data_IF_219179062625
#
_entry.id   IF_219179062625
#
_cell.length_a   1.000
_cell.length_b   1.000
_cell.length_c   1.000
_cell.angle_alpha   90.00
_cell.angle_beta   90.00
_cell.angle_gamma   90.00
#
_symmetry.space_group_name_H-M   'P 1'
#
loop_
_entity.id
_entity.type
_entity.pdbx_description
1 polymer ?
#
# COMPACT_ATOMS: atom_id res chain seq x y z
N UNK A 1 -28.74 -42.50 74.92
CA UNK A 1 -29.37 -41.77 73.74
C UNK A 1 -28.69 -41.07 72.59
N UNK A 2 -27.98 -41.34 72.27
CA UNK A 2 -27.22 -41.11 71.03
C UNK A 2 -27.58 -40.76 69.68
N UNK A 3 -27.30 -39.45 69.49
CA UNK A 3 -27.74 -39.34 68.00
C UNK A 3 -26.10 -39.26 67.18
N UNK A 4 -25.93 -40.03 66.44
CA UNK A 4 -24.48 -40.06 65.69
C UNK A 4 -25.30 -39.37 64.14
N UNK A 5 -24.81 -38.08 64.36
CA UNK A 5 -25.00 -37.05 62.84
C UNK A 5 -23.82 -37.67 62.10
N UNK A 6 -24.45 -38.53 61.13
CA UNK A 6 -23.45 -38.93 60.03
C UNK A 6 -23.01 -37.88 59.03
N UNK A 7 -21.86 -37.11 59.08
CA UNK A 7 -21.54 -36.03 58.03
C UNK A 7 -20.68 -36.83 56.50
N UNK A 8 -21.95 -37.40 56.08
CA UNK A 8 -21.56 -38.39 54.80
C UNK A 8 -20.96 -37.04 53.38
N UNK A 9 -19.86 -37.11 53.93
CA UNK A 9 -18.81 -35.79 52.92
C UNK A 9 -18.99 -36.96 51.62
N UNK A 10 -19.43 -36.74 50.79
CA UNK A 10 -19.88 -36.70 49.33
C UNK A 10 -18.39 -36.59 48.90
N UNK A 11 -17.43 -37.54 49.06
CA UNK A 11 -16.62 -37.80 48.18
C UNK A 11 -16.62 -38.13 46.76
N UNK A 12 -16.65 -36.70 45.70
CA UNK A 12 -16.52 -36.90 44.73
C UNK A 12 -15.58 -36.92 43.73
N UNK A 13 -15.96 -38.61 43.20
CA UNK A 13 -15.01 -39.13 42.30
C UNK A 13 -14.94 -38.36 41.42
N UNK A 14 -13.33 -37.84 41.20
CA UNK A 14 -12.53 -37.11 40.03
C UNK A 14 -12.73 -38.54 39.36
N UNK A 15 -13.49 -38.61 38.11
CA UNK A 15 -13.52 -39.32 37.22
C UNK A 15 -12.17 -38.49 36.45
N UNK A 16 -11.22 -39.37 35.69
CA UNK A 16 -10.40 -38.72 35.01
C UNK A 16 -10.31 -38.60 33.50
N UNK A 17 -9.78 -38.19 32.80
CA UNK A 17 -9.94 -38.14 31.30
C UNK A 17 -9.26 -39.22 30.69
N UNK A 18 -10.23 -39.60 29.84
CA UNK A 18 -10.28 -40.85 29.10
C UNK A 18 -8.69 -40.77 27.66
N UNK A 19 -8.31 -41.32 27.50
CA UNK A 19 -7.66 -41.83 26.30
C UNK A 19 -7.91 -41.04 24.93
N UNK A 20 -9.48 -41.49 25.20
CA UNK A 20 -10.21 -40.84 23.46
C UNK A 20 -10.05 -39.20 23.83
N UNK A 21 -10.34 -38.23 25.10
CA UNK A 21 -11.03 -37.20 25.07
C UNK A 21 -9.39 -36.72 24.98
N UNK A 22 -8.35 -36.99 25.39
CA UNK A 22 -6.76 -35.96 25.57
C UNK A 22 -6.68 -36.36 23.58
N UNK A 23 -7.13 -37.64 23.49
CA UNK A 23 -6.98 -37.28 21.33
C UNK A 23 -7.19 -36.60 21.15
N UNK A 24 -8.85 -36.44 21.06
CA UNK A 24 -9.58 -35.83 20.42
C UNK A 24 -9.11 -34.34 20.90
N UNK A 25 -9.13 -33.63 21.70
CA UNK A 25 -8.86 -32.67 22.10
C UNK A 25 -7.72 -31.79 21.98
N UNK A 26 -6.56 -32.27 22.06
CA UNK A 26 -5.07 -32.74 20.85
C UNK A 26 -5.28 -32.33 19.56
N UNK A 27 -6.14 -33.25 18.87
CA UNK A 27 -6.59 -33.26 17.20
C UNK A 27 -7.37 -31.60 16.91
N UNK A 28 -8.21 -31.17 18.04
CA UNK A 28 -8.97 -29.80 17.68
C UNK A 28 -8.14 -29.05 17.73
N UNK A 29 -7.03 -28.65 19.17
CA UNK A 29 -6.39 -27.35 19.34
C UNK A 29 -5.12 -28.04 18.01
N UNK A 30 -4.69 -29.12 17.93
CA UNK A 30 -3.81 -29.08 16.37
C UNK A 30 -4.64 -28.49 14.82
N UNK A 31 -5.48 -29.08 14.78
CA UNK A 31 -6.52 -28.06 14.12
C UNK A 31 -6.54 -26.72 13.99
N UNK A 32 -7.07 -26.30 15.07
CA UNK A 32 -7.45 -24.79 15.74
C UNK A 32 -5.74 -24.22 15.29
N UNK A 33 -4.66 -24.38 15.68
CA UNK A 33 -3.52 -23.77 15.53
C UNK A 33 -2.91 -23.66 13.79
N UNK A 34 -3.10 -25.10 13.69
CA UNK A 34 -2.71 -25.14 11.44
C UNK A 34 -3.75 -24.12 10.79
N UNK A 35 -4.89 -23.52 11.14
CA UNK A 35 -6.15 -22.64 10.98
C UNK A 35 -5.19 -21.14 11.23
N UNK A 36 -4.51 -21.28 12.71
CA UNK A 36 -4.41 -19.79 13.14
C UNK A 36 -2.93 -19.19 11.99
N UNK A 37 -1.81 -20.43 12.04
CA UNK A 37 -0.65 -20.05 11.47
C UNK A 37 -0.85 -20.05 10.17
N UNK A 38 -2.00 -20.85 9.32
CA UNK A 38 -2.05 -20.44 7.95
C UNK A 38 -2.57 -18.92 7.67
N UNK A 39 -3.33 -18.53 8.27
CA UNK A 39 -3.90 -17.03 8.85
C UNK A 39 -2.83 -16.15 8.85
N UNK A 40 -2.00 -16.48 9.63
CA UNK A 40 -1.04 -15.37 10.32
C UNK A 40 0.31 -14.76 9.17
N UNK A 41 0.33 -16.44 8.49
CA UNK A 41 1.13 -16.52 7.36
C UNK A 41 0.57 -15.78 6.23
N UNK A 42 -0.62 -15.66 5.74
CA UNK A 42 -1.00 -15.24 4.44
C UNK A 42 -1.44 -13.31 4.93
N UNK A 43 -1.76 -12.90 6.47
CA UNK A 43 -1.90 -11.79 6.77
C UNK A 43 -0.10 -11.49 6.92
N UNK A 44 0.66 -11.59 6.75
CA UNK A 44 1.67 -10.86 6.46
C UNK A 44 2.47 -10.81 5.32
N UNK A 45 1.88 -11.89 4.42
CA UNK A 45 2.72 -11.60 2.79
C UNK A 45 1.59 -11.11 2.45
N UNK A 46 0.28 -10.67 2.52
CA UNK A 46 -0.66 -9.36 2.16
C UNK A 46 -0.13 -8.22 2.52
N UNK A 47 0.69 -7.48 3.80
CA UNK A 47 1.07 -6.82 4.61
C UNK A 47 2.64 -6.54 3.50
N UNK A 48 3.21 -7.09 2.96
CA UNK A 48 4.47 -7.10 2.94
C UNK A 48 3.69 -6.84 1.16
N UNK A 49 3.09 -7.33 0.60
CA UNK A 49 3.03 -7.05 -1.06
C UNK A 49 1.72 -5.70 -0.90
N UNK A 50 1.25 -5.55 0.05
CA UNK A 50 0.48 -3.96 0.16
C UNK A 50 2.00 -2.71 0.24
N UNK A 51 2.55 -2.86 0.90
CA UNK A 51 3.84 -2.35 1.01
C UNK A 51 4.44 -1.97 0.03
N UNK A 52 5.02 -3.04 -0.52
CA UNK A 52 5.12 -3.24 -2.01
C UNK A 52 4.64 -2.33 -2.87
N UNK A 53 3.89 -2.59 -3.25
CA UNK A 53 2.43 -1.66 -3.81
C UNK A 53 2.30 0.21 -3.55
N UNK A 54 2.28 -0.03 -2.19
CA UNK A 54 2.17 1.50 -1.73
C UNK A 54 3.24 2.03 -2.07
N UNK A 55 4.36 1.96 -1.68
CA UNK A 55 5.89 2.59 -2.24
C UNK A 55 6.04 2.79 -3.47
N UNK A 56 5.49 1.74 -4.45
CA UNK A 56 5.78 1.56 -5.88
C UNK A 56 4.78 2.94 -6.36
N UNK A 57 3.70 2.73 -5.89
CA UNK A 57 2.39 4.16 -5.89
C UNK A 57 3.24 5.26 -5.89
N UNK A 58 3.37 5.20 -4.01
CA UNK A 58 4.16 6.79 -4.26
C UNK A 58 5.84 7.71 -4.78
N UNK A 59 6.16 6.30 -5.36
CA UNK A 59 7.12 7.06 -6.26
C UNK A 59 6.57 6.77 -7.54
N UNK A 60 5.77 6.25 -8.11
CA UNK A 60 5.68 7.09 -9.80
C UNK A 60 4.84 8.32 -9.13
N UNK A 61 3.69 9.07 -8.01
CA UNK A 61 2.98 9.89 -7.96
C UNK A 61 4.47 10.89 -7.80
N UNK A 62 5.26 10.96 -7.08
CA UNK A 62 6.22 11.52 -6.47
C UNK A 62 6.63 12.13 -7.44
N UNK A 63 7.22 11.22 -9.28
CA UNK A 63 7.69 11.91 -10.22
C UNK A 63 6.91 12.34 -10.95
N UNK A 64 5.65 11.96 -11.49
CA UNK A 64 4.78 12.88 -11.61
C UNK A 64 4.08 14.08 -11.37
N UNK A 65 4.64 14.21 -10.11
CA UNK A 65 4.65 15.92 -9.38
C UNK A 65 6.02 16.54 -9.62
N UNK A 66 6.83 15.66 -9.49
CA UNK A 66 8.46 16.48 -9.94
C UNK A 66 8.18 17.31 -11.22
N UNK A 67 7.89 16.32 -12.08
CA UNK A 67 7.35 16.67 -13.90
C UNK A 67 6.59 17.82 -13.81
N UNK A 68 5.67 17.85 -12.96
CA UNK A 68 4.50 19.27 -13.27
C UNK A 68 5.28 20.40 -12.09
N UNK A 69 6.78 20.17 -11.59
CA UNK A 69 7.08 21.36 -10.56
C UNK A 69 8.24 21.60 -11.16
N UNK A 70 9.11 20.80 -12.43
CA UNK A 70 9.93 21.16 -13.37
C UNK A 70 9.31 21.71 -14.76
N UNK A 71 9.01 23.06 -14.16
CA UNK A 71 8.06 23.85 -15.37
C UNK A 71 9.12 25.00 -16.09
N UNK A 72 10.55 25.09 -15.93
CA UNK A 72 10.98 26.49 -16.14
C UNK A 72 11.20 27.86 -15.99
N UNK A 73 10.13 27.90 -14.50
CA UNK A 73 9.51 28.94 -13.95
C UNK A 73 10.58 29.03 -12.92
N UNK A 74 10.94 28.28 -12.44
CA UNK A 74 12.01 28.21 -11.23
C UNK A 74 13.08 27.21 -11.82
N UNK A 75 14.31 27.12 -11.32
CA UNK A 75 15.14 25.96 -11.36
C UNK A 75 14.47 25.19 -9.93
N UNK A 76 14.40 24.38 -10.23
CA UNK A 76 13.68 23.16 -9.36
C UNK A 76 15.17 22.05 -8.89
N UNK A 77 15.20 21.82 -7.47
CA UNK A 77 16.34 20.70 -6.81
C UNK A 77 15.30 19.48 -7.26
N UNK A 78 15.72 18.15 -8.10
CA UNK A 78 15.44 17.04 -7.85
C UNK A 78 15.01 16.73 -5.92
N UNK A 79 13.80 16.30 -5.98
CA UNK A 79 13.66 15.60 -5.19
C UNK A 79 13.63 14.57 -4.65
N UNK A 80 13.69 13.60 -6.21
CA UNK A 80 13.97 11.95 -5.88
C UNK A 80 15.22 11.72 -7.21
N UNK A 81 16.17 11.24 -6.40
CA UNK A 81 17.42 11.03 -7.05
C UNK A 81 17.48 9.41 -7.72
N UNK A 82 16.49 9.26 -8.07
CA UNK A 82 15.94 7.80 -8.75
C UNK A 82 15.72 8.19 -10.46
N UNK A 83 17.11 7.49 -11.32
CA UNK A 83 16.77 7.31 -12.80
C UNK A 83 15.75 6.02 -13.21
N UNK A 84 14.99 5.27 -12.41
CA UNK A 84 13.51 4.80 -12.18
C UNK A 84 13.03 5.70 -13.47
N UNK A 85 12.18 6.63 -13.21
CA UNK A 85 11.28 7.53 -14.03
C UNK A 85 11.57 8.51 -14.65
N UNK A 86 11.83 8.14 -16.37
CA UNK A 86 12.45 9.03 -17.41
C UNK A 86 10.89 9.95 -17.70
N UNK A 87 11.20 11.27 -17.03
CA UNK A 87 10.41 12.62 -17.69
C UNK A 87 10.97 12.95 -19.14
N UNK A 88 9.62 12.73 -20.15
CA UNK A 88 10.32 13.56 -21.02
C UNK A 88 8.66 14.56 -21.77
N UNK A 89 9.71 15.70 -22.23
CA UNK A 89 8.43 16.88 -22.43
C UNK A 89 8.05 16.49 -24.04
N UNK A 90 6.58 16.77 -23.91
CA UNK A 90 6.22 16.44 -25.64
C UNK A 90 6.45 17.72 -26.97
N UNK A 91 5.29 17.79 -27.26
CA UNK A 91 4.23 18.93 -27.50
C UNK A 91 3.44 19.92 -26.57
N UNK A 92 3.77 20.83 -27.20
CA UNK A 92 2.48 21.94 -26.86
C UNK A 92 1.73 22.07 -27.31
N UNK A 93 0.86 22.03 -26.37
CA UNK A 93 -0.59 22.38 -26.87
C UNK A 93 -0.90 23.48 -27.43
N UNK A 94 -2.05 23.63 -28.47
CA UNK A 94 -2.24 25.15 -29.33
C UNK A 94 -2.47 26.13 -28.01
N UNK A 95 -2.33 27.10 -28.73
CA UNK A 95 -3.19 28.04 -27.45
C UNK A 95 -4.38 27.96 -27.96
N UNK A 96 -5.44 28.87 -26.39
CA UNK A 96 -6.83 28.96 -26.74
C UNK A 96 -7.28 29.66 -27.50
N UNK A 97 -8.21 29.24 -27.85
CA UNK A 97 -9.11 30.02 -29.00
C UNK A 97 -9.60 31.84 -28.78
N UNK A 98 -9.62 31.64 -27.26
CA UNK A 98 -9.98 33.05 -26.37
C UNK A 98 -9.15 33.32 -25.15
N UNK A 99 -7.92 33.69 -24.82
CA UNK A 99 -7.53 34.12 -23.55
C UNK A 99 -8.26 35.65 -22.60
N UNK A 100 -8.26 35.28 -21.75
CA UNK A 100 -9.27 36.85 -20.78
C UNK A 100 -8.28 37.67 -20.38
N UNK A 101 -6.80 36.89 -20.00
CA UNK A 101 -5.67 38.61 -20.15
C UNK A 101 -4.55 37.66 -20.40
N UNK A 102 -3.74 38.96 -20.98
CA UNK A 102 -2.30 38.16 -21.18
C UNK A 102 -1.57 37.30 -20.69
N UNK A 103 -0.82 36.39 -21.00
CA UNK A 103 -0.38 35.27 -20.30
C UNK A 103 0.93 34.46 -21.17
N UNK A 104 1.86 34.58 -20.70
CA UNK A 104 3.30 33.76 -20.99
C UNK A 104 3.15 32.46 -20.41
N UNK A 105 2.12 31.90 -20.07
CA UNK A 105 2.20 30.29 -19.71
C UNK A 105 1.57 29.28 -20.56
N UNK A 106 1.74 28.43 -21.06
CA UNK A 106 1.60 27.24 -22.09
C UNK A 106 1.51 26.13 -21.64
N UNK A 107 0.57 25.53 -22.32
CA UNK A 107 0.76 23.66 -21.65
C UNK A 107 1.16 22.72 -22.73
N UNK A 108 2.39 21.71 -21.91
CA UNK A 108 2.95 20.96 -22.41
C UNK A 108 2.46 19.77 -22.31
N UNK A 109 2.40 18.57 -23.60
CA UNK A 109 2.31 17.27 -22.79
C UNK A 109 3.51 16.53 -22.60
N UNK A 110 3.39 15.94 -21.91
CA UNK A 110 4.52 15.51 -21.15
C UNK A 110 4.59 13.56 -20.57
N UNK A 111 5.31 12.84 -20.65
CA UNK A 111 5.47 11.45 -20.43
C UNK A 111 6.86 11.09 -19.14
N UNK A 112 5.63 10.25 -18.72
CA UNK A 112 6.79 9.75 -17.34
C UNK A 112 6.90 7.93 -17.66
N UNK A 113 7.97 7.86 -17.92
CA UNK A 113 7.76 6.52 -18.41
C UNK A 113 8.63 5.61 -17.17
N UNK A 114 8.11 4.87 -16.35
CA UNK A 114 8.70 3.59 -15.38
C UNK A 114 9.46 2.78 -16.81
N UNK A 115 11.14 2.95 -16.27
CA UNK A 115 12.29 1.71 -16.99
C UNK A 115 11.75 0.47 -16.26
N UNK A 116 11.22 -0.01 -15.38
CA UNK A 116 11.11 -1.11 -14.55
C UNK A 116 9.79 -2.06 -15.02
N UNK A 117 8.84 -1.42 -15.38
CA UNK A 117 7.59 -1.61 -16.38
C UNK A 117 7.34 -1.44 -17.50
N UNK A 118 7.79 -0.35 -18.00
CA UNK A 118 7.84 0.23 -19.49
C UNK A 118 6.08 0.87 -19.45
N UNK A 119 5.56 1.11 -18.27
CA UNK A 119 4.43 1.95 -18.41
C UNK A 119 4.48 3.54 -18.32
N UNK A 120 3.98 3.66 -19.21
CA UNK A 120 3.88 5.60 -19.46
C UNK A 120 2.62 5.73 -19.20
N UNK A 121 3.13 6.99 -18.36
CA UNK A 121 2.08 7.97 -17.92
C UNK A 121 2.26 9.11 -18.77
N UNK A 122 1.12 9.51 -19.87
CA UNK A 122 0.90 10.72 -20.16
C UNK A 122 0.27 12.00 -19.41
N UNK A 123 0.34 13.22 -19.08
CA UNK A 123 -0.17 14.00 -18.60
C UNK A 123 0.42 15.48 -19.25
N UNK A 124 -0.08 16.75 -18.38
CA UNK A 124 -0.02 18.01 -19.14
C UNK A 124 0.53 19.04 -17.92
N UNK A 125 1.41 19.09 -18.29
CA UNK A 125 2.14 20.49 -17.12
C UNK A 125 2.03 22.23 -17.92
N UNK A 126 2.19 22.91 -17.33
CA UNK A 126 2.13 24.50 -17.71
C UNK A 126 4.10 24.71 -17.75
N UNK A 127 4.18 25.43 -18.75
CA UNK A 127 5.66 25.75 -18.99
C UNK A 127 5.66 27.46 -19.20
N UNK A 128 6.60 27.91 -19.21
CA UNK A 128 6.82 29.48 -19.53
C UNK A 128 7.83 29.57 -20.62
N UNK A 129 7.00 30.48 -21.29
CA UNK A 129 8.33 30.75 -22.73
C UNK A 129 8.75 31.91 -22.38
N UNK A 130 9.97 32.24 -22.73
CA UNK A 130 10.73 33.40 -22.37
C UNK A 130 10.17 34.63 -23.57
N UNK A 131 9.68 34.06 -24.61
CA UNK A 131 9.09 35.10 -25.13
C UNK A 131 7.08 35.31 -25.51
N UNK A 132 7.13 36.44 -24.94
CA UNK A 132 5.61 36.44 -25.03
C UNK A 132 4.81 35.80 -26.03
N UNK A 133 3.59 35.44 -26.37
CA UNK A 133 3.03 34.50 -27.23
C UNK A 133 1.52 35.00 -27.37
#
# INVERSE_FOLDING_TARGET
>A
MSAMNNNMSKMTQQLGFTLLEVMIALTITAMVMGGLFTLSAGSKQLAVRAQQSLQSSTAARAAVNQALLDNEFRDFEPAIEDDRFIIEGLELLPDAERRTAPMNDLLQLYEVRDSLTDETIEAVRWTRSDLPR
#
